data_IF_808419435669
#
_entry.id   IF_808419435669
#
_cell.length_a   1.000
_cell.length_b   1.000
_cell.length_c   1.000
_cell.angle_alpha   90.00
_cell.angle_beta   90.00
_cell.angle_gamma   90.00
#
_symmetry.space_group_name_H-M   'P 1'
#
loop_
_entity.id
_entity.type
_entity.pdbx_description
1 polymer ?
#
# COMPACT_ATOMS: atom_id res chain seq x y z
N UNK A 1 -61.99 33.38 -49.91
CA UNK A 1 -62.66 33.30 -48.24
C UNK A 1 -61.48 32.11 -47.56
N UNK A 2 -61.77 32.36 -46.29
CA UNK A 2 -60.41 32.29 -45.00
C UNK A 2 -59.51 31.38 -44.43
N UNK A 3 -58.29 31.33 -44.48
CA UNK A 3 -57.72 30.17 -43.40
C UNK A 3 -58.35 30.29 -41.86
N UNK A 4 -58.47 29.46 -41.24
CA UNK A 4 -58.97 29.43 -40.12
C UNK A 4 -57.91 28.26 -39.31
N UNK A 5 -56.26 29.15 -38.83
CA UNK A 5 -55.38 28.25 -38.47
C UNK A 5 -55.62 28.03 -37.10
N UNK A 6 -55.74 26.70 -36.69
CA UNK A 6 -56.08 26.05 -35.06
C UNK A 6 -55.04 26.27 -34.47
N UNK A 7 -54.44 27.17 -33.71
CA UNK A 7 -53.43 27.33 -32.61
C UNK A 7 -54.09 26.37 -31.57
N UNK A 8 -52.87 24.94 -31.56
CA UNK A 8 -52.97 24.26 -30.21
C UNK A 8 -52.20 24.90 -28.83
N UNK A 9 -52.10 25.53 -28.21
CA UNK A 9 -51.93 26.31 -27.13
C UNK A 9 -51.62 24.53 -26.36
N UNK A 10 -50.36 24.50 -26.53
CA UNK A 10 -50.20 23.20 -25.29
C UNK A 10 -49.32 23.92 -24.01
N UNK A 11 -50.37 24.27 -23.02
CA UNK A 11 -49.95 24.45 -22.15
C UNK A 11 -49.55 23.72 -21.58
N UNK A 12 -48.19 22.83 -21.23
CA UNK A 12 -47.17 22.32 -19.95
C UNK A 12 -47.88 22.46 -18.47
N UNK A 13 -48.91 21.78 -18.23
CA UNK A 13 -49.52 21.65 -17.06
C UNK A 13 -48.45 21.92 -16.10
N UNK A 14 -47.91 23.11 -15.22
CA UNK A 14 -47.10 23.16 -13.89
C UNK A 14 -47.70 21.78 -13.17
N UNK A 15 -46.37 21.55 -13.09
CA UNK A 15 -46.78 20.34 -11.71
C UNK A 15 -47.11 21.35 -10.34
N UNK A 16 -48.24 20.54 -9.50
CA UNK A 16 -48.72 21.10 -8.42
C UNK A 16 -47.44 21.26 -7.70
N UNK A 17 -47.16 22.40 -6.84
CA UNK A 17 -45.74 22.72 -5.73
C UNK A 17 -45.61 21.27 -4.93
N UNK A 18 -46.92 20.44 -4.44
CA UNK A 18 -46.97 19.42 -3.22
C UNK A 18 -45.63 18.65 -4.30
N UNK A 19 -46.19 18.23 -5.68
CA UNK A 19 -45.56 17.43 -5.79
C UNK A 19 -44.37 17.62 -6.46
N UNK A 20 -43.52 18.39 -7.05
CA UNK A 20 -42.61 18.97 -6.83
C UNK A 20 -41.56 18.40 -5.22
N UNK A 21 -41.88 18.93 -4.26
CA UNK A 21 -41.52 18.45 -3.26
C UNK A 21 -41.37 16.92 -2.97
N UNK A 22 -42.54 16.16 -3.10
CA UNK A 22 -42.30 15.27 -2.95
C UNK A 22 -41.46 14.43 -4.50
N UNK A 23 -41.24 14.68 -5.44
CA UNK A 23 -40.42 14.35 -6.46
C UNK A 23 -38.75 14.37 -5.85
N UNK A 24 -38.74 15.55 -5.38
CA UNK A 24 -37.32 16.29 -4.53
C UNK A 24 -37.26 15.29 -3.51
N UNK A 25 -37.88 15.17 -2.69
CA UNK A 25 -37.42 14.43 -1.51
C UNK A 25 -36.99 12.82 -1.93
N UNK A 26 -38.05 12.34 -2.49
CA UNK A 26 -37.56 11.10 -3.32
C UNK A 26 -36.12 11.08 -3.94
N UNK A 27 -35.88 11.91 -4.71
CA UNK A 27 -34.65 12.12 -5.33
C UNK A 27 -33.31 12.55 -4.25
N UNK A 28 -34.01 13.20 -3.45
CA UNK A 28 -32.65 13.50 -2.14
C UNK A 28 -32.45 11.87 -1.67
N UNK A 29 -33.71 10.99 -1.30
CA UNK A 29 -33.56 10.12 -0.66
C UNK A 29 -32.83 8.74 -1.22
N UNK A 30 -33.12 8.88 -2.53
CA UNK A 30 -32.31 7.89 -3.27
C UNK A 30 -30.81 8.28 -3.79
N UNK A 31 -30.37 9.39 -3.69
CA UNK A 31 -29.04 9.96 -3.60
C UNK A 31 -28.01 9.48 -2.11
N UNK A 32 -28.97 9.39 -1.06
CA UNK A 32 -28.88 9.67 0.32
C UNK A 32 -28.21 7.27 0.22
N UNK A 33 -29.39 6.64 -0.20
CA UNK A 33 -29.17 5.71 -0.26
C UNK A 33 -28.09 5.06 -1.26
N UNK A 34 -27.55 5.85 -2.10
CA UNK A 34 -26.65 5.11 -3.53
C UNK A 34 -25.34 5.36 -2.49
N UNK A 35 -25.47 7.08 -2.10
CA UNK A 35 -24.23 6.99 -1.19
C UNK A 35 -23.65 6.41 0.13
N UNK A 36 -24.96 5.31 0.53
CA UNK A 36 -24.58 4.70 1.48
C UNK A 36 -24.08 3.36 1.18
N UNK A 37 -24.82 3.16 0.28
CA UNK A 37 -24.47 1.89 -0.42
C UNK A 37 -23.10 2.17 -1.33
N UNK A 38 -22.42 2.73 -1.66
CA UNK A 38 -21.37 3.28 -2.05
C UNK A 38 -20.07 3.19 -1.33
N UNK A 39 -20.11 3.87 -0.14
CA UNK A 39 -19.92 4.11 1.30
C UNK A 39 -19.48 2.38 1.84
N UNK A 40 -20.30 1.56 2.32
CA UNK A 40 -20.51 0.23 2.42
C UNK A 40 -19.82 -0.76 1.78
N UNK A 41 -19.41 -0.30 0.33
CA UNK A 41 -19.17 -1.50 -0.48
C UNK A 41 -17.50 -0.77 -0.46
N UNK A 42 -16.92 0.80 -0.47
CA UNK A 42 -15.83 1.01 0.01
C UNK A 42 -15.19 0.63 1.10
N UNK A 43 -16.12 0.29 2.21
CA UNK A 43 -15.03 0.06 3.56
C UNK A 43 -15.06 -1.40 3.56
N UNK A 44 -16.03 -2.13 2.64
CA UNK A 44 -16.00 -3.54 2.80
C UNK A 44 -14.42 -3.71 1.67
N UNK A 45 -14.23 -2.95 1.08
CA UNK A 45 -13.26 -3.32 -0.16
C UNK A 45 -12.07 -2.62 0.47
N UNK A 46 -11.79 -1.72 1.04
CA UNK A 46 -11.15 -1.20 2.28
C UNK A 46 -11.03 -2.63 3.46
N UNK A 47 -11.17 -3.13 3.89
CA UNK A 47 -11.28 -4.32 4.68
C UNK A 47 -10.78 -5.36 3.96
N UNK A 48 -10.64 -5.89 3.07
CA UNK A 48 -10.11 -6.98 2.02
C UNK A 48 -8.46 -6.06 1.87
N UNK A 49 -8.84 -5.13 1.36
CA UNK A 49 -7.20 -4.90 1.15
C UNK A 49 -6.54 -4.41 2.48
N UNK A 50 -6.89 -4.43 3.64
CA UNK A 50 -6.15 -4.32 5.01
C UNK A 50 -5.86 -5.92 5.59
N UNK A 51 -6.90 -6.90 5.01
CA UNK A 51 -6.24 -8.37 5.06
C UNK A 51 -5.04 -8.75 4.35
N UNK A 52 -5.17 -8.51 2.99
CA UNK A 52 -4.02 -8.91 1.62
C UNK A 52 -2.92 -7.99 2.31
N UNK A 53 -3.18 -6.79 2.84
CA UNK A 53 -1.65 -6.28 3.55
C UNK A 53 -0.83 -7.09 4.44
N UNK A 54 -1.97 -7.55 5.20
CA UNK A 54 -1.39 -8.12 6.37
C UNK A 54 -0.94 -9.16 6.34
N UNK A 55 -0.92 -10.35 4.78
CA UNK A 55 -0.56 -11.54 4.40
C UNK A 55 0.58 -11.24 3.64
N UNK A 56 0.77 -9.99 2.89
CA UNK A 56 2.03 -9.50 2.71
C UNK A 56 3.14 -9.60 3.27
N UNK A 57 2.85 -8.59 4.47
CA UNK A 57 4.07 -8.33 5.69
C UNK A 57 4.36 -9.47 5.87
N UNK A 58 3.49 -9.92 6.62
CA UNK A 58 3.90 -11.54 7.17
C UNK A 58 4.50 -12.82 6.37
N UNK A 59 4.24 -12.76 5.29
CA UNK A 59 5.03 -13.45 4.05
C UNK A 59 6.80 -12.90 4.14
N UNK A 60 6.77 -11.62 4.04
CA UNK A 60 7.68 -10.20 3.84
C UNK A 60 8.93 -10.85 5.59
N UNK A 61 7.89 -10.96 6.41
CA UNK A 61 8.90 -11.04 7.87
C UNK A 61 9.25 -12.22 7.69
N UNK A 62 8.38 -13.67 7.80
CA UNK A 62 8.78 -14.75 7.54
C UNK A 62 10.03 -15.46 5.84
N UNK A 63 9.83 -14.77 5.40
CA UNK A 63 11.05 -14.71 4.00
C UNK A 63 12.21 -14.06 4.65
N UNK A 64 12.56 -13.00 5.09
CA UNK A 64 13.61 -12.29 5.65
C UNK A 64 14.18 -13.08 7.06
N UNK A 65 13.08 -13.34 7.67
CA UNK A 65 13.77 -14.59 8.67
C UNK A 65 14.09 -15.84 8.26
N UNK A 66 13.81 -16.14 6.84
CA UNK A 66 14.23 -17.68 6.62
C UNK A 66 15.95 -16.87 6.29
N UNK A 67 15.80 -15.84 5.38
CA UNK A 67 17.17 -15.20 4.76
C UNK A 67 18.48 -14.95 5.65
N UNK A 68 17.72 -14.29 6.72
CA UNK A 68 18.75 -14.15 8.00
C UNK A 68 18.96 -15.56 8.37
N UNK A 69 18.51 -15.87 9.06
CA UNK A 69 19.07 -17.74 9.39
C UNK A 69 20.04 -18.38 8.04
N UNK A 70 19.50 -18.24 6.95
CA UNK A 70 20.35 -18.86 5.75
C UNK A 70 21.51 -18.36 5.74
N UNK A 71 21.62 -16.80 5.90
CA UNK A 71 23.01 -16.10 6.24
C UNK A 71 23.90 -16.66 7.28
N UNK A 72 23.25 -16.37 8.84
CA UNK A 72 24.04 -17.16 9.60
C UNK A 72 24.03 -18.68 9.42
N UNK A 73 23.90 -19.44 8.68
CA UNK A 73 24.56 -21.04 8.66
C UNK A 73 25.13 -20.20 7.70
N UNK A 74 25.23 -20.27 6.43
CA UNK A 74 26.60 -20.14 5.41
C UNK A 74 27.84 -19.56 6.24
N UNK A 75 27.68 -17.85 7.14
CA UNK A 75 28.71 -17.32 7.54
C UNK A 75 28.85 -18.43 8.64
N UNK A 76 28.68 -19.21 8.90
CA UNK A 76 29.20 -20.41 9.89
C UNK A 76 29.70 -21.78 9.55
N UNK A 77 29.36 -21.89 8.72
CA UNK A 77 29.92 -22.95 7.61
C UNK A 77 31.12 -22.02 6.67
N UNK A 78 31.09 -20.61 6.66
CA UNK A 78 32.52 -20.46 6.18
C UNK A 78 33.48 -20.31 7.07
N UNK A 79 32.92 -20.25 7.88
CA UNK A 79 33.86 -20.01 9.05
C UNK A 79 34.66 -21.37 9.75
N UNK A 80 33.74 -22.36 9.62
CA UNK A 80 34.11 -23.97 9.98
C UNK A 80 34.89 -24.74 8.94
N UNK A 81 34.80 -23.88 7.61
CA UNK A 81 35.90 -24.43 7.13
C UNK A 81 37.17 -23.93 6.68
N UNK A 82 37.27 -22.02 7.37
CA UNK A 82 38.34 -21.59 7.87
C UNK A 82 39.47 -22.29 8.66
N UNK A 83 38.60 -23.02 9.50
CA UNK A 83 38.73 -23.30 10.48
C UNK A 83 39.45 -24.81 10.63
N UNK A 84 38.69 -25.55 10.02
CA UNK A 84 39.56 -26.87 9.28
C UNK A 84 40.64 -26.97 8.12
N UNK A 85 40.82 -25.77 7.65
CA UNK A 85 41.80 -25.54 7.35
C UNK A 85 43.07 -25.69 7.37
N UNK A 86 43.77 -26.64 6.90
CA UNK A 86 45.32 -26.82 7.35
C UNK A 86 46.61 -25.53 7.42
N UNK A 87 46.34 -24.38 7.22
CA UNK A 87 46.78 -22.70 7.37
C UNK A 87 46.85 -22.57 8.79
N UNK A 88 47.44 -22.16 9.09
CA UNK A 88 47.61 -22.01 10.80
C UNK A 88 47.09 -20.19 10.83
N UNK A 89 46.54 -19.97 12.02
CA UNK A 89 46.85 -18.35 12.61
C UNK A 89 47.12 -17.86 12.42
N UNK A 90 47.29 -16.69 11.50
CA UNK A 90 48.02 -15.79 11.11
C UNK A 90 49.17 -15.38 10.37
N UNK A 91 48.59 -17.06 9.08
CA UNK A 91 49.67 -17.30 7.66
C UNK A 91 48.36 -18.11 7.17
N UNK A 92 47.49 -17.43 7.70
CA UNK A 92 45.71 -17.98 6.78
C UNK A 92 45.85 -17.85 4.95
N UNK A 93 45.45 -19.34 4.58
CA UNK A 93 46.15 -19.26 2.92
C UNK A 93 44.95 -18.00 2.11
N UNK A 94 45.35 -17.67 0.77
CA UNK A 94 45.01 -16.72 0.16
C UNK A 94 42.93 -17.10 0.15
N UNK A 95 42.92 -18.23 -0.08
CA UNK A 95 41.16 -18.71 -0.17
C UNK A 95 40.67 -18.29 1.13
N UNK A 96 41.30 -18.73 2.32
CA UNK A 96 40.65 -18.51 3.76
C UNK A 96 40.46 -16.62 4.02
N UNK A 97 41.79 -16.15 3.57
CA UNK A 97 41.56 -14.50 3.51
C UNK A 97 40.68 -14.10 3.07
N UNK A 98 40.02 -14.78 2.24
CA UNK A 98 39.34 -13.71 0.80
C UNK A 98 38.36 -14.45 1.87
N UNK A 99 37.67 -15.48 2.24
CA UNK A 99 36.70 -15.56 3.08
C UNK A 99 36.53 -14.97 4.31
N UNK A 100 37.49 -15.08 4.71
CA UNK A 100 37.15 -13.93 5.73
C UNK A 100 37.25 -12.82 5.71
N UNK A 101 37.40 -11.57 4.23
CA UNK A 101 37.51 -10.73 4.17
C UNK A 101 36.15 -10.32 3.83
N UNK A 102 35.52 -11.38 3.01
CA UNK A 102 34.17 -11.08 2.96
C UNK A 102 33.41 -11.32 3.93
N UNK A 103 33.80 -11.79 4.84
CA UNK A 103 32.77 -11.86 6.44
C UNK A 103 33.06 -10.98 6.86
N UNK A 104 33.74 -9.93 7.12
CA UNK A 104 34.35 -8.71 7.57
C UNK A 104 32.97 -7.70 7.65
N UNK A 105 32.84 -6.98 8.50
CA UNK A 105 31.40 -6.41 8.62
C UNK A 105 31.86 -5.32 7.13
N UNK A 106 31.63 -4.37 6.84
CA UNK A 106 31.57 -3.54 5.92
C UNK A 106 31.82 -2.68 6.92
N UNK A 107 32.64 -2.10 7.03
CA UNK A 107 33.30 -0.59 7.90
C UNK A 107 32.10 0.47 7.37
N UNK A 108 31.84 0.85 6.47
CA UNK A 108 30.69 1.85 5.85
C UNK A 108 29.32 1.40 5.35
N UNK A 109 28.85 0.45 5.98
CA UNK A 109 27.22 0.61 5.71
C UNK A 109 26.86 1.56 6.26
N UNK A 110 26.71 3.21 6.13
CA UNK A 110 25.81 3.88 6.77
C UNK A 110 24.97 3.75 7.55
N UNK A 111 24.56 3.70 8.89
CA UNK A 111 23.53 3.22 9.49
C UNK A 111 22.32 3.66 8.84
N UNK A 112 21.42 2.85 8.51
CA UNK A 112 20.37 3.32 7.50
C UNK A 112 19.52 3.84 8.94
N UNK A 113 19.31 5.14 9.27
CA UNK A 113 18.74 5.74 10.25
C UNK A 113 17.00 5.75 10.09
N UNK A 114 16.69 4.11 10.57
CA UNK A 114 15.65 3.80 9.60
C UNK A 114 14.49 4.92 9.79
N UNK A 115 14.39 5.48 11.44
CA UNK A 115 13.39 6.52 11.90
C UNK A 115 13.53 7.31 11.32
N UNK A 116 14.76 7.82 10.48
CA UNK A 116 14.43 9.22 9.51
C UNK A 116 14.11 8.85 8.23
N UNK A 117 14.13 7.87 7.42
CA UNK A 117 13.10 7.19 6.76
C UNK A 117 12.12 7.19 7.20
N UNK A 118 11.23 6.99 8.18
CA UNK A 118 10.43 6.60 8.39
C UNK A 118 9.10 7.74 8.49
N UNK A 119 10.38 8.88 9.29
CA UNK A 119 10.09 10.37 9.32
C UNK A 119 9.69 10.52 7.63
N UNK A 120 10.71 10.65 6.85
CA UNK A 120 10.30 11.34 5.74
C UNK A 120 9.14 10.70 4.60
N UNK A 121 9.25 9.36 4.98
CA UNK A 121 7.77 8.39 4.17
C UNK A 121 6.57 9.82 4.74
N UNK A 122 6.39 9.62 6.21
CA UNK A 122 4.93 10.14 6.30
C UNK A 122 5.31 11.87 6.63
N UNK A 123 6.42 12.71 6.24
CA UNK A 123 6.25 13.74 5.38
C UNK A 123 5.11 13.72 4.38
N UNK A 124 5.46 12.61 3.28
CA UNK A 124 5.44 13.02 2.23
C UNK A 124 3.82 12.30 1.89
N UNK A 125 3.21 11.41 2.69
CA UNK A 125 2.33 10.81 2.66
C UNK A 125 1.09 12.21 3.72
N UNK A 126 1.72 12.90 4.29
CA UNK A 126 1.02 14.60 4.63
C UNK A 126 0.78 15.19 3.72
N UNK A 127 1.87 15.71 3.10
CA UNK A 127 2.15 16.46 2.05
C UNK A 127 0.70 15.94 1.07
N UNK A 128 0.82 14.93 0.56
CA UNK A 128 0.05 14.44 -0.31
C UNK A 128 -1.85 14.12 0.26
N UNK A 129 -2.25 13.99 1.48
CA UNK A 129 -3.41 13.99 2.04
C UNK A 129 -3.74 15.74 2.42
N UNK A 130 -3.05 16.99 1.97
CA UNK A 130 -3.30 18.27 2.54
C UNK A 130 -3.43 19.07 1.23
N UNK A 131 -3.33 18.16 -0.16
CA UNK A 131 -3.69 18.81 -1.51
C UNK A 131 -5.16 18.37 -1.99
N UNK A 132 -6.40 17.75 -0.69
CA UNK A 132 -7.76 17.79 -1.50
C UNK A 132 -8.41 18.66 -0.10
#
# INVERSE_FOLDING_TARGET
>A
MSKIAKFRIYQSAKKPKKQEWEDSLRGKLKVKHQIRTDTINDIENFSQDLQHITLVVESIQNNYQALLTENSRLKSTLLELVDNCYCWKGNRCEKCQKILKSLAPETTKKKLNTAQEYEDILKQLRKLGLNN
#
